data_IF_541873307718
#
_entry.id   IF_541873307718
#
_cell.length_a   1.000
_cell.length_b   1.000
_cell.length_c   1.000
_cell.angle_alpha   90.00
_cell.angle_beta   90.00
_cell.angle_gamma   90.00
#
_symmetry.space_group_name_H-M   'P 1'
#
loop_
_entity.id
_entity.type
_entity.pdbx_description
1 polymer ?
#
# COMPACT_ATOMS: atom_id res chain seq x y z
N UNK A 1 -2.00 0.67 18.35
CA UNK A 1 -2.38 0.23 16.97
C UNK A 1 -3.33 1.69 16.54
N UNK A 2 -1.96 2.11 15.56
CA UNK A 2 -2.09 3.34 15.46
C UNK A 2 -3.76 3.51 14.15
N UNK A 3 -4.17 4.46 14.34
CA UNK A 3 -5.69 5.14 13.69
C UNK A 3 -5.74 4.58 12.03
N UNK A 4 -4.51 5.00 11.38
CA UNK A 4 -4.10 4.60 10.02
C UNK A 4 -4.11 2.50 10.11
N UNK A 5 -3.54 1.92 10.82
CA UNK A 5 -3.66 0.49 10.86
C UNK A 5 -5.16 0.13 10.98
N UNK A 6 -5.94 0.72 11.60
CA UNK A 6 -7.02 0.25 12.20
C UNK A 6 -8.10 0.71 10.55
N UNK A 7 -8.00 1.65 10.14
CA UNK A 7 -8.66 2.31 8.74
C UNK A 7 -8.43 0.80 7.36
N UNK A 8 -6.82 0.76 7.54
CA UNK A 8 -6.52 0.07 6.56
C UNK A 8 -6.92 -1.54 6.82
N UNK A 9 -7.16 -1.77 7.94
CA UNK A 9 -7.46 -2.98 8.06
C UNK A 9 -8.96 -3.20 7.71
N UNK A 10 -9.60 -2.32 8.40
CA UNK A 10 -11.20 -1.80 7.83
C UNK A 10 -11.54 -2.24 6.07
N UNK A 11 -10.69 -0.83 5.58
CA UNK A 11 -11.08 -1.59 4.43
C UNK A 11 -10.47 -2.72 3.34
N UNK A 12 -9.26 -3.17 4.18
CA UNK A 12 -9.43 -4.46 3.38
C UNK A 12 -10.73 -5.66 3.39
N UNK A 13 -11.24 -5.77 5.02
CA UNK A 13 -12.13 -6.54 5.43
C UNK A 13 -13.56 -6.18 4.53
N UNK A 14 -13.84 -4.95 4.17
CA UNK A 14 -14.55 -4.44 3.30
C UNK A 14 -14.80 -5.16 2.02
N UNK A 15 -13.39 -4.49 1.32
CA UNK A 15 -13.02 -4.57 0.29
C UNK A 15 -12.73 -6.14 -0.38
N UNK A 16 -12.52 -7.48 0.35
CA UNK A 16 -12.52 -8.95 0.39
C UNK A 16 -14.08 -9.20 0.45
N UNK A 17 -14.65 -8.57 1.67
CA UNK A 17 -16.48 -9.36 1.79
C UNK A 17 -17.35 -8.71 0.20
N UNK A 18 -16.87 -7.22 -0.37
CA UNK A 18 -17.39 -6.91 -1.79
C UNK A 18 -16.69 -8.06 -3.07
N UNK A 19 -15.60 -8.01 -2.79
CA UNK A 19 -14.88 -9.24 -3.88
C UNK A 19 -15.63 -10.56 -3.50
N UNK A 20 -15.71 -10.94 -2.60
CA UNK A 20 -16.15 -12.19 -2.30
C UNK A 20 -17.50 -12.52 -3.30
N UNK A 21 -18.79 -11.40 -2.82
CA UNK A 21 -19.86 -11.19 -3.58
C UNK A 21 -19.90 -10.81 -4.74
N UNK A 22 -19.02 -10.29 -5.39
CA UNK A 22 -18.77 -9.84 -7.08
C UNK A 22 -18.62 -11.51 -7.41
N UNK A 23 -17.08 -11.91 -6.78
CA UNK A 23 -16.73 -13.78 -7.36
C UNK A 23 -17.91 -14.79 -7.24
N UNK A 24 -19.54 -14.55 -6.47
CA UNK A 24 -20.28 -15.28 -6.06
C UNK A 24 -21.25 -15.29 -7.19
N UNK A 25 -21.67 -13.71 -7.82
CA UNK A 25 -22.51 -13.03 -8.63
C UNK A 25 -22.17 -13.85 -9.90
N UNK A 26 -20.72 -13.66 -10.15
CA UNK A 26 -19.82 -13.84 -11.61
C UNK A 26 -20.06 -15.55 -11.45
N UNK A 27 -20.00 -16.39 -10.23
CA UNK A 27 -20.18 -17.94 -10.88
C UNK A 27 -21.25 -17.84 -11.70
N UNK A 28 -22.18 -17.55 -11.18
CA UNK A 28 -23.48 -17.87 -12.42
C UNK A 28 -23.90 -16.97 -12.93
N UNK A 29 -23.15 -16.14 -13.43
CA UNK A 29 -23.45 -15.08 -14.79
C UNK A 29 -22.55 -14.45 -15.12
N UNK A 30 -21.95 -14.06 -16.61
CA UNK A 30 -20.88 -14.18 -16.93
C UNK A 30 -20.24 -12.66 -16.96
N UNK A 31 -21.42 -11.64 -16.55
CA UNK A 31 -20.75 -10.07 -15.99
C UNK A 31 -21.49 -9.94 -14.65
N UNK A 32 -21.76 -8.82 -14.03
CA UNK A 32 -22.69 -8.32 -12.47
C UNK A 32 -23.84 -8.13 -13.06
N UNK A 33 -24.69 -8.16 -12.42
CA UNK A 33 -26.23 -7.72 -12.69
C UNK A 33 -26.07 -6.16 -12.54
N UNK A 34 -26.93 -5.65 -13.16
CA UNK A 34 -27.08 -4.05 -13.75
C UNK A 34 -26.91 -3.64 -11.41
N UNK A 35 -28.29 -4.08 -11.03
CA UNK A 35 -28.47 -3.94 -10.13
C UNK A 35 -27.54 -4.21 -8.94
N UNK A 36 -26.23 -4.62 -8.74
CA UNK A 36 -25.10 -4.99 -7.67
C UNK A 36 -24.50 -3.92 -7.20
N UNK A 37 -24.57 -3.01 -8.31
CA UNK A 37 -23.97 -1.26 -7.64
C UNK A 37 -24.96 -0.96 -6.23
N UNK A 38 -26.03 -0.97 -6.78
CA UNK A 38 -27.28 -0.42 -6.31
C UNK A 38 -27.63 -1.50 -4.81
N UNK A 39 -27.49 -2.72 -4.97
CA UNK A 39 -27.49 -3.37 -4.10
C UNK A 39 -26.49 -3.30 -2.54
N UNK A 40 -25.29 -2.82 -3.01
CA UNK A 40 -24.00 -2.89 -2.36
C UNK A 40 -23.44 -1.11 -2.16
N UNK A 41 -24.33 -0.43 -2.22
CA UNK A 41 -23.77 1.77 -2.71
C UNK A 41 -23.71 1.65 -1.09
N UNK A 42 -24.41 1.11 -0.13
CA UNK A 42 -23.67 1.98 1.04
C UNK A 42 -22.18 1.10 1.41
N UNK A 43 -21.78 -0.08 1.65
CA UNK A 43 -20.60 -0.31 1.36
C UNK A 43 -20.01 -0.18 0.42
N UNK A 44 -20.30 0.15 -1.10
CA UNK A 44 -18.93 1.11 -1.97
C UNK A 44 -18.86 2.45 -1.33
N UNK A 45 -19.52 3.12 -0.69
CA UNK A 45 -19.56 4.66 -0.58
C UNK A 45 -18.85 4.33 0.86
N UNK A 46 -19.00 3.33 1.91
CA UNK A 46 -18.21 3.43 2.95
C UNK A 46 -16.70 2.93 3.00
N UNK A 47 -16.29 1.85 1.70
CA UNK A 47 -15.02 1.85 0.84
C UNK A 47 -14.55 3.40 0.50
N UNK A 48 -15.09 4.36 -0.26
CA UNK A 48 -14.70 5.67 -0.57
C UNK A 48 -14.55 5.99 0.55
N UNK A 49 -15.38 6.43 1.03
CA UNK A 49 -15.19 7.53 2.68
C UNK A 49 -13.84 6.64 3.88
N UNK A 50 -13.77 5.60 4.00
CA UNK A 50 -12.56 5.13 4.36
C UNK A 50 -11.43 5.63 3.73
N UNK A 51 -11.17 5.10 2.20
CA UNK A 51 -9.97 5.37 1.37
C UNK A 51 -9.60 6.90 1.76
N UNK A 52 -10.79 7.89 1.56
CA UNK A 52 -10.23 8.93 1.51
C UNK A 52 -9.96 10.11 3.27
N UNK A 53 -10.22 8.57 4.49
CA UNK A 53 -9.44 8.89 5.52
C UNK A 53 -7.80 8.54 5.32
N UNK A 54 -7.64 7.40 4.99
CA UNK A 54 -6.53 6.64 4.54
C UNK A 54 -5.05 7.87 3.68
N UNK A 55 -5.88 8.23 3.09
CA UNK A 55 -5.12 9.48 1.74
C UNK A 55 -4.48 10.55 3.11
N UNK A 56 -5.49 10.88 3.64
CA UNK A 56 -5.08 12.03 4.79
C UNK A 56 -4.32 11.17 5.72
N UNK A 57 -4.43 10.36 6.62
CA UNK A 57 -3.60 10.08 7.61
C UNK A 57 -2.25 9.54 6.74
N UNK A 58 -2.37 9.13 5.50
CA UNK A 58 -0.92 8.12 5.44
C UNK A 58 0.06 9.83 4.80
N UNK A 59 -0.61 10.77 4.70
CA UNK A 59 -0.16 12.42 4.19
C UNK A 59 0.85 12.59 5.66
N UNK A 60 0.34 12.49 6.31
CA UNK A 60 0.65 13.04 7.98
C UNK A 60 1.64 11.46 8.84
N UNK A 61 1.62 10.65 8.37
CA UNK A 61 1.75 9.79 9.64
C UNK A 61 3.31 9.39 9.21
N UNK A 62 4.02 8.83 10.16
CA UNK A 62 5.50 8.92 10.47
C UNK A 62 5.43 7.54 10.45
N UNK A 63 6.28 6.70 9.02
CA UNK A 63 6.52 5.64 8.91
C UNK A 63 7.98 5.08 9.03
N UNK A 64 7.98 3.70 8.93
CA UNK A 64 9.53 3.63 8.75
C UNK A 64 9.77 2.73 7.73
N UNK A 65 10.57 2.93 6.94
CA UNK A 65 10.96 2.69 5.40
C UNK A 65 12.53 2.10 5.88
N UNK A 66 12.85 1.30 4.88
CA UNK A 66 13.73 0.14 4.97
C UNK A 66 14.59 0.21 3.84
N UNK A 67 15.72 0.24 4.40
CA UNK A 67 16.96 1.06 3.18
C UNK A 67 18.57 -0.37 3.43
N UNK A 68 19.16 -0.48 2.80
CA UNK A 68 20.16 -1.19 2.40
C UNK A 68 21.44 -0.78 2.65
N UNK A 69 21.54 -1.14 4.16
CA UNK A 69 23.44 -0.82 4.87
C UNK A 69 23.96 -0.82 4.43
N UNK A 70 24.28 -1.79 3.28
CA UNK A 70 25.58 -1.84 2.75
C UNK A 70 25.96 -0.51 1.36
N UNK A 71 24.84 -0.17 1.06
CA UNK A 71 24.81 0.71 0.19
C UNK A 71 25.36 2.15 0.54
N UNK A 72 26.68 2.70 -0.03
CA UNK A 72 27.28 3.81 0.01
C UNK A 72 26.14 4.95 -0.01
N UNK A 73 24.68 4.72 -0.46
CA UNK A 73 23.91 5.67 -0.74
C UNK A 73 22.39 5.42 0.14
N UNK A 74 22.60 4.35 0.75
CA UNK A 74 21.55 3.88 1.93
C UNK A 74 20.33 3.57 0.66
N UNK A 75 20.07 3.10 -0.48
CA UNK A 75 19.48 3.17 -1.23
C UNK A 75 17.88 2.06 -0.35
N UNK A 76 16.78 2.47 -0.41
CA UNK A 76 15.44 2.08 0.02
C UNK A 76 14.86 1.21 -0.56
N UNK A 77 14.47 0.42 -0.01
CA UNK A 77 14.32 -1.09 -0.58
C UNK A 77 13.00 -0.59 -1.34
N UNK A 78 12.74 -1.34 -2.52
CA UNK A 78 11.11 -0.88 -3.36
C UNK A 78 10.93 -2.62 -4.23
N UNK A 79 9.87 -2.35 -4.60
CA UNK A 79 8.81 -3.50 -4.77
C UNK A 79 8.24 -2.99 -6.03
N UNK A 80 9.24 -3.67 -7.52
CA UNK A 80 9.12 -3.61 -8.57
C UNK A 80 7.20 -4.89 -8.77
N UNK A 81 6.77 -3.62 -9.20
CA UNK A 81 5.39 -4.37 -10.21
C UNK A 81 5.35 -4.65 -11.48
N UNK A 82 5.95 -5.94 -12.24
CA UNK A 82 5.87 -5.62 -13.42
C UNK A 82 5.39 -7.47 -13.50
N UNK A 83 4.48 -6.81 -14.85
CA UNK A 83 4.47 -8.47 -15.54
C UNK A 83 5.89 -8.97 -16.48
N UNK A 84 5.93 -10.02 -16.31
CA UNK A 84 7.37 -10.90 -16.96
C UNK A 84 7.63 -9.80 -18.34
N UNK A 85 6.82 -9.54 -19.24
CA UNK A 85 7.47 -9.24 -20.51
C UNK A 85 6.98 -7.29 -20.62
N UNK A 86 7.24 -6.62 -19.44
CA UNK A 86 6.55 -5.43 -19.57
C UNK A 86 8.30 -4.50 -19.60
N UNK A 87 8.22 -3.35 -20.50
CA UNK A 87 9.58 -2.67 -20.75
C UNK A 87 9.55 -1.30 -19.82
N UNK A 88 8.62 -1.54 -19.19
CA UNK A 88 8.20 -0.14 -17.71
C UNK A 88 8.52 -1.20 -16.50
N UNK A 89 8.96 -0.93 -15.63
CA UNK A 89 9.28 -1.58 -14.14
C UNK A 89 8.67 -0.43 -13.33
N UNK A 90 7.24 -0.58 -12.93
CA UNK A 90 6.82 0.65 -12.26
C UNK A 90 6.98 -0.17 -10.78
N UNK A 91 6.85 0.93 -9.59
CA UNK A 91 7.62 0.64 -8.26
C UNK A 91 6.50 1.33 -7.48
N UNK A 92 6.53 0.41 -6.15
CA UNK A 92 6.33 1.10 -4.92
C UNK A 92 6.84 0.93 -3.75
N UNK A 93 7.13 1.67 -2.76
CA UNK A 93 7.99 1.89 -1.37
C UNK A 93 7.00 1.32 -0.51
N UNK A 94 7.81 0.30 0.42
CA UNK A 94 6.96 -0.74 1.18
C UNK A 94 7.45 0.03 2.26
N UNK A 95 6.36 1.13 3.49
CA UNK A 95 6.18 1.19 4.79
C UNK A 95 5.66 1.16 5.59
N UNK A 96 6.13 0.80 6.47
CA UNK A 96 5.62 0.38 8.26
C UNK A 96 5.11 1.37 8.93
N UNK A 97 3.91 0.85 10.02
CA UNK A 97 3.32 1.52 10.99
C UNK A 97 4.01 1.17 12.41
N UNK A 98 4.87 -0.04 12.42
CA UNK A 98 5.57 -0.06 13.38
C UNK A 98 6.69 -0.62 13.19
N UNK A 99 7.22 -1.22 14.38
CA UNK A 99 9.10 -1.85 14.10
C UNK A 99 8.47 -3.24 14.36
N UNK A 100 7.42 -3.98 14.78
CA UNK A 100 7.01 -5.42 14.34
C UNK A 100 7.40 -6.18 12.83
N UNK A 101 6.03 -5.38 12.16
CA UNK A 101 6.35 -5.08 10.99
C UNK A 101 7.31 -5.11 9.71
N UNK A 102 7.97 -3.78 10.44
CA UNK A 102 9.01 -3.67 9.65
C UNK A 102 10.31 -4.72 9.86
N UNK A 103 10.30 -5.57 11.43
CA UNK A 103 11.12 -6.18 11.64
C UNK A 103 11.45 -7.76 10.72
N UNK A 104 9.75 -7.58 10.76
CA UNK A 104 9.20 -9.31 10.41
C UNK A 104 9.12 -9.29 8.28
N UNK A 105 9.53 -8.21 7.95
CA UNK A 105 9.72 -7.90 6.49
C UNK A 105 10.98 -7.76 6.18
N UNK A 106 11.58 -7.35 6.84
CA UNK A 106 13.26 -7.04 7.52
C UNK A 106 13.89 -9.03 7.03
N UNK A 107 13.31 -9.64 7.95
CA UNK A 107 13.53 -10.83 7.72
C UNK A 107 13.16 -11.74 6.56
N UNK A 108 12.35 -11.59 5.94
CA UNK A 108 11.61 -12.07 4.61
C UNK A 108 12.59 -11.58 3.69
N UNK A 109 13.42 -10.62 3.43
CA UNK A 109 14.23 -9.51 2.46
C UNK A 109 15.39 -10.67 3.02
N UNK A 110 16.09 -10.58 3.84
CA UNK A 110 17.34 -11.05 4.58
C UNK A 110 17.48 -12.91 3.84
N UNK A 111 15.96 -13.36 4.40
CA UNK A 111 15.86 -14.70 3.43
C UNK A 111 15.69 -14.94 1.79
N UNK A 112 15.52 -13.26 0.98
CA UNK A 112 15.95 -14.08 -0.16
C UNK A 112 17.16 -12.88 -0.75
N UNK A 113 17.89 -12.33 0.16
CA UNK A 113 19.05 -11.21 -0.18
C UNK A 113 19.79 -11.68 0.91
N UNK A 114 20.46 -12.73 1.09
CA UNK A 114 21.30 -13.14 2.44
C UNK A 114 22.73 -12.29 2.23
N UNK A 115 22.89 -11.42 1.35
CA UNK A 115 23.86 -10.76 1.28
C UNK A 115 24.00 -8.96 1.39
N UNK A 116 22.95 -8.66 1.34
CA UNK A 116 21.94 -7.19 1.85
C UNK A 116 22.01 -7.16 3.80
N UNK A 117 22.65 -6.03 4.12
CA UNK A 117 22.37 -5.92 5.44
C UNK A 117 20.90 -4.78 5.67
N UNK A 118 20.16 -4.96 6.35
CA UNK A 118 18.99 -3.79 6.11
C UNK A 118 18.81 -2.89 7.43
N UNK A 119 18.81 -1.70 7.22
CA UNK A 119 18.61 -0.94 8.30
C UNK A 119 17.02 0.07 8.39
N UNK A 120 16.57 0.49 9.11
CA UNK A 120 15.27 1.11 9.37
C UNK A 120 15.60 3.05 9.68
N UNK A 121 15.26 4.02 9.15
CA UNK A 121 15.14 4.85 9.04
C UNK A 121 13.41 5.42 9.38
N UNK A 122 12.75 6.38 9.49
CA UNK A 122 11.78 6.95 10.04
C UNK A 122 11.94 8.33 9.02
N UNK A 123 10.44 8.35 8.24
CA UNK A 123 10.11 10.19 7.23
C UNK A 123 8.77 9.77 7.46
N UNK A 124 8.20 11.24 7.81
CA UNK A 124 6.65 11.41 7.19
C UNK A 124 6.11 11.28 5.67
N UNK A 125 4.29 10.38 5.50
CA UNK A 125 4.29 10.12 4.14
C UNK A 125 4.66 11.08 3.24
N UNK A 126 4.30 12.05 3.16
CA UNK A 126 4.15 13.61 2.31
C UNK A 126 5.68 13.64 2.19
N UNK A 127 7.00 13.99 2.85
CA UNK A 127 8.36 13.38 2.57
C UNK A 127 8.50 12.33 1.82
N UNK A 128 7.99 11.20 1.92
CA UNK A 128 8.39 10.45 1.10
C UNK A 128 7.48 10.20 -0.27
N UNK A 129 6.43 10.81 -0.73
CA UNK A 129 5.96 10.38 -1.84
C UNK A 129 6.91 11.97 -2.09
N UNK A 130 7.18 13.36 -1.62
CA UNK A 130 8.02 13.99 -2.31
C UNK A 130 9.86 13.91 -2.61
N UNK A 131 9.99 12.61 -2.47
CA UNK A 131 11.50 12.28 -2.53
C UNK A 131 11.45 11.81 -4.17
N UNK A 132 10.28 10.75 -4.44
CA UNK A 132 10.09 10.38 -5.67
C UNK A 132 8.85 10.73 -6.30
N UNK A 133 8.49 12.27 -6.40
CA UNK A 133 8.04 13.13 -7.19
C UNK A 133 7.92 12.97 -8.54
N UNK A 134 9.61 13.02 -8.95
CA UNK A 134 9.83 13.43 -9.75
C UNK A 134 10.67 12.09 -10.88
N UNK A 135 10.16 10.83 -10.34
CA UNK A 135 10.27 9.20 -10.87
C UNK A 135 8.90 9.27 -11.44
N UNK A 136 8.94 8.65 -12.65
CA UNK A 136 7.60 8.42 -13.51
C UNK A 136 7.87 7.07 -12.88
N UNK A 137 8.25 6.06 -12.36
CA UNK A 137 8.09 4.72 -12.46
C UNK A 137 7.22 4.56 -10.90
N UNK A 138 7.46 5.80 -10.07
CA UNK A 138 6.68 5.51 -9.01
C UNK A 138 5.64 5.37 -8.66
N UNK A 139 4.66 4.01 -8.17
CA UNK A 139 3.03 4.83 -8.25
C UNK A 139 2.45 4.79 -7.10
N UNK A 140 3.36 4.43 -5.84
CA UNK A 140 3.03 4.76 -4.31
C UNK A 140 3.75 4.20 -3.01
N UNK A 141 2.27 3.74 -2.57
CA UNK A 141 3.26 3.09 -1.02
C UNK A 141 2.10 2.33 -0.56
N UNK A 142 3.43 0.85 -0.42
CA UNK A 142 2.83 0.08 0.38
C UNK A 142 2.68 -0.50 1.86
N UNK A 143 1.51 -0.36 2.59
CA UNK A 143 1.94 -0.01 3.54
C UNK A 143 1.56 -1.41 4.69
N UNK A 144 2.37 -1.75 5.29
CA UNK A 144 2.87 -2.92 5.97
C UNK A 144 3.21 -4.11 5.19
N UNK A 145 3.87 -3.68 3.88
CA UNK A 145 4.08 -4.98 3.06
C UNK A 145 5.39 -5.87 3.76
N UNK A 146 5.36 -7.10 3.24
CA UNK A 146 4.74 -7.96 2.55
C UNK A 146 3.28 -9.06 3.43
N UNK A 147 3.07 -8.16 4.36
CA UNK A 147 2.16 -8.77 5.45
C UNK A 147 0.90 -8.26 4.83
N UNK A 148 0.35 -6.94 4.55
CA UNK A 148 -0.85 -6.47 3.82
C UNK A 148 -0.95 -6.30 2.40
N UNK A 149 -1.78 -6.74 1.81
CA UNK A 149 -2.76 -6.35 0.34
C UNK A 149 -2.93 -4.90 0.05
N UNK A 150 -2.23 -3.91 0.84
CA UNK A 150 -2.62 -2.75 0.35
C UNK A 150 -2.13 -1.65 -0.33
N UNK A 151 -1.76 -0.94 -0.96
CA UNK A 151 -0.99 -0.01 -2.35
C UNK A 151 -1.57 0.97 -2.01
N UNK A 152 -1.27 2.35 -1.75
CA UNK A 152 -1.90 3.63 -1.87
C UNK A 152 -1.67 4.36 -3.06
N UNK A 153 -1.90 4.58 -3.91
CA UNK A 153 -1.01 5.88 -5.46
C UNK A 153 -0.59 6.96 -4.32
N UNK A 154 0.46 7.33 -5.16
CA UNK A 154 1.40 8.45 -5.30
C UNK A 154 0.70 9.97 -5.06
N UNK A 155 -0.17 9.84 -6.11
CA UNK A 155 -1.19 10.75 -6.52
C UNK A 155 -2.62 11.14 -5.47
N UNK A 156 -2.78 10.17 -4.70
CA UNK A 156 -3.95 10.13 -4.20
C UNK A 156 -3.23 10.75 -2.42
N UNK A 157 -2.21 10.52 -2.19
CA UNK A 157 -0.97 11.06 -0.94
C UNK A 157 -1.43 12.30 -0.59
N UNK A 158 -2.30 12.61 -0.26
CA UNK A 158 -2.45 14.25 -0.19
C UNK A 158 -3.65 14.93 1.31
N UNK A 159 -3.01 16.09 1.33
CA UNK A 159 -3.68 16.80 2.56
C UNK A 159 -4.98 17.43 1.59
N UNK A 160 -6.17 17.18 1.56
CA UNK A 160 -7.64 18.14 0.93
C UNK A 160 -8.27 19.05 1.51
N UNK A 161 -7.73 19.17 3.22
CA UNK A 161 -8.68 19.56 3.77
C UNK A 161 -7.64 21.27 4.15
N UNK A 162 -7.49 22.19 3.33
CA UNK A 162 -7.92 23.97 3.73
C UNK A 162 -8.68 23.93 3.72
#
# INVERSE_FOLDING_TARGET
MSELKQLVEKFIELDDNLNEKIEKELENAEELPESFEEDNQEQIDELGEIYHEIEHSVFNEEFIIVSNAKSEEKEVVALIISEEDDENEEFVIPVYTDEEEANEAIELFKEQFEENEFTCDKKLGNEIIADYAEDEDFIGLAINAPQWDFVIGSEDVHDCCE
#
